data_IF_575080606569
#
_entry.id   IF_575080606569
#
_cell.length_a   1.000
_cell.length_b   1.000
_cell.length_c   1.000
_cell.angle_alpha   90.00
_cell.angle_beta   90.00
_cell.angle_gamma   90.00
#
_symmetry.space_group_name_H-M   'P 1'
#
loop_
_entity.id
_entity.type
_entity.pdbx_description
1 polymer ?
#
# COMPACT_ATOMS: atom_id res chain seq x y z
N UNK A 1 7.33 -21.59 4.91
CA UNK A 1 6.55 -21.30 4.19
C UNK A 1 6.66 -21.17 2.55
N UNK A 2 7.79 -20.62 1.99
CA UNK A 2 8.25 -20.73 0.20
C UNK A 2 7.85 -21.72 0.03
N UNK A 3 8.46 -23.47 0.81
CA UNK A 3 8.18 -24.65 -0.18
C UNK A 3 6.52 -24.71 0.10
N UNK A 4 5.61 -24.36 0.84
CA UNK A 4 4.44 -24.31 0.59
C UNK A 4 3.33 -23.37 -0.20
N UNK A 5 4.34 -22.61 -1.21
CA UNK A 5 3.76 -21.71 -2.55
C UNK A 5 3.83 -20.55 -1.85
N UNK A 6 3.96 -19.91 -0.96
CA UNK A 6 3.53 -18.94 -0.10
C UNK A 6 4.62 -17.82 -1.22
N UNK A 7 4.08 -16.79 -1.79
CA UNK A 7 5.06 -15.24 -2.57
C UNK A 7 5.35 -14.34 -2.37
N UNK A 8 4.23 -13.82 -1.26
CA UNK A 8 4.47 -12.64 -0.51
C UNK A 8 3.61 -12.30 0.52
N UNK A 9 3.66 -11.01 1.20
CA UNK A 9 3.11 -10.83 2.75
C UNK A 9 2.34 -10.27 2.44
N UNK A 10 1.37 -10.22 3.11
CA UNK A 10 0.17 -8.34 2.89
C UNK A 10 0.20 -7.74 4.40
N UNK A 11 0.50 -6.43 4.60
CA UNK A 11 0.30 -6.19 5.52
C UNK A 11 -0.92 -4.70 5.11
N UNK A 12 -1.43 -4.41 6.48
CA UNK A 12 -2.43 -4.02 6.38
C UNK A 12 -2.71 -2.49 7.44
N UNK A 13 -2.40 -1.34 6.73
CA UNK A 13 -2.21 -0.26 7.64
C UNK A 13 -3.15 0.54 7.56
N UNK A 14 -4.05 0.30 7.05
CA UNK A 14 -5.95 0.96 7.11
C UNK A 14 -6.49 1.10 8.73
N UNK A 15 -6.58 -0.52 9.07
CA UNK A 15 -6.79 -1.21 9.89
C UNK A 15 -5.78 -1.24 11.29
N UNK A 16 -6.27 -1.36 12.54
CA UNK A 16 -5.38 -1.21 13.60
C UNK A 16 -5.27 -2.90 13.51
N UNK A 17 -3.80 -2.78 13.57
CA UNK A 17 -3.27 -4.62 13.30
C UNK A 17 -2.18 -4.35 14.27
N UNK A 18 -1.86 -3.11 15.03
CA UNK A 18 -0.31 -3.08 15.78
C UNK A 18 0.66 -3.45 14.51
N UNK A 19 0.56 -2.98 13.37
CA UNK A 19 1.90 -2.90 12.08
C UNK A 19 1.85 -1.80 12.07
N UNK A 20 3.32 -1.16 11.88
CA UNK A 20 3.60 0.22 11.72
C UNK A 20 4.22 0.24 10.22
N UNK A 21 4.28 1.36 9.61
CA UNK A 21 5.47 2.12 8.69
C UNK A 21 6.42 1.40 8.77
N UNK A 22 7.30 1.05 9.55
CA UNK A 22 8.84 0.46 10.22
C UNK A 22 9.01 -0.90 10.00
N UNK A 23 7.53 -1.39 10.18
CA UNK A 23 7.54 -3.24 9.97
C UNK A 23 7.53 -3.53 8.61
N UNK A 24 7.31 -2.63 7.74
CA UNK A 24 7.22 -2.57 6.37
C UNK A 24 8.90 -3.12 5.92
N UNK A 25 9.84 -2.45 6.04
CA UNK A 25 11.43 -1.64 5.50
C UNK A 25 11.20 -3.37 6.29
N UNK A 26 11.31 -4.13 7.89
CA UNK A 26 11.99 -4.96 8.32
C UNK A 26 11.27 -6.13 7.49
N UNK A 27 9.78 -6.37 7.10
CA UNK A 27 9.62 -7.30 6.31
C UNK A 27 9.95 -7.60 4.82
N UNK A 28 10.27 -6.73 4.01
CA UNK A 28 10.93 -6.23 2.97
C UNK A 28 12.11 -7.33 2.60
N UNK A 29 13.05 -6.55 4.10
CA UNK A 29 14.31 -7.61 4.26
C UNK A 29 14.41 -8.50 4.15
N UNK A 30 13.38 -9.20 5.34
CA UNK A 30 13.18 -10.66 5.56
C UNK A 30 12.93 -11.49 3.85
N UNK A 31 11.80 -11.14 3.00
CA UNK A 31 11.44 -12.03 2.23
C UNK A 31 12.31 -11.55 0.68
N UNK A 32 13.02 -10.10 0.84
CA UNK A 32 13.58 -10.19 -0.45
C UNK A 32 14.70 -11.48 -0.64
N UNK A 33 15.47 -12.44 0.46
CA UNK A 33 16.08 -13.28 -0.25
C UNK A 33 15.56 -14.41 -1.06
N UNK A 34 14.08 -14.24 -0.67
CA UNK A 34 12.88 -15.71 -1.25
C UNK A 34 12.25 -15.05 -2.45
N UNK A 35 12.71 -13.89 -3.31
CA UNK A 35 11.92 -13.18 -3.98
C UNK A 35 10.41 -13.02 -4.03
N UNK A 36 9.97 -12.76 -2.73
CA UNK A 36 8.80 -12.48 -2.67
C UNK A 36 8.49 -10.84 -2.47
N UNK A 37 7.51 -10.56 -2.56
CA UNK A 37 6.97 -8.94 -2.59
C UNK A 37 6.05 -8.85 -1.45
N UNK A 38 6.15 -7.41 -1.46
CA UNK A 38 5.12 -7.07 -0.18
C UNK A 38 3.73 -6.90 -0.93
N UNK A 39 2.46 -6.92 -0.20
CA UNK A 39 1.30 -6.35 -0.53
C UNK A 39 0.71 -5.47 0.46
N UNK A 40 0.45 -4.21 -0.09
CA UNK A 40 0.24 -3.19 1.07
C UNK A 40 -1.43 -2.82 0.91
N UNK A 41 -2.01 -2.65 2.19
CA UNK A 41 -3.02 -1.77 1.99
C UNK A 41 -3.12 -0.62 3.01
N UNK A 42 -3.28 0.27 2.50
CA UNK A 42 -2.89 1.83 2.79
C UNK A 42 -3.72 2.74 1.98
N UNK A 43 -3.59 3.84 2.81
CA UNK A 43 -4.15 5.03 2.07
C UNK A 43 -3.30 5.88 1.78
N UNK A 44 -3.47 6.28 0.97
CA UNK A 44 -2.21 7.22 -0.01
C UNK A 44 -2.01 8.60 0.07
N UNK A 45 -3.38 8.76 0.65
CA UNK A 45 -3.91 10.19 1.36
C UNK A 45 -2.96 10.47 2.73
N UNK A 46 -3.05 9.63 3.14
CA UNK A 46 -2.59 9.76 4.47
C UNK A 46 -0.98 9.29 4.86
N UNK A 47 -0.93 8.66 3.87
CA UNK A 47 0.71 7.82 4.12
C UNK A 47 1.88 9.16 3.46
N UNK A 48 2.42 9.62 4.42
CA UNK A 48 3.71 10.41 4.52
C UNK A 48 4.85 9.82 3.71
N UNK A 49 5.58 10.09 2.98
CA UNK A 49 6.90 10.06 2.24
C UNK A 49 6.50 8.52 1.62
N UNK A 50 5.64 8.71 0.77
CA UNK A 50 5.03 7.17 -0.19
C UNK A 50 5.99 7.22 -1.11
N UNK A 51 6.02 7.82 -1.58
CA UNK A 51 7.72 7.84 -2.92
C UNK A 51 8.65 6.76 -2.37
N UNK A 52 9.38 7.74 -1.06
CA UNK A 52 10.67 7.83 -0.04
C UNK A 52 10.31 6.30 0.21
N UNK A 53 9.61 6.06 0.89
CA UNK A 53 9.34 4.47 1.42
C UNK A 53 9.72 3.42 0.60
N UNK A 54 8.30 3.68 -0.37
CA UNK A 54 8.31 2.39 -1.33
C UNK A 54 9.61 2.16 -2.45
N UNK A 55 9.84 3.18 -2.75
CA UNK A 55 11.28 3.42 -3.41
C UNK A 55 12.79 2.73 -3.02
N UNK A 56 12.55 3.40 -1.40
CA UNK A 56 13.74 2.27 -0.81
C UNK A 56 14.00 0.55 -0.77
N UNK A 57 12.62 0.01 -1.14
CA UNK A 57 12.31 -1.16 -0.50
C UNK A 57 13.15 -2.22 -1.49
N UNK A 58 13.57 -3.18 -0.92
CA UNK A 58 14.49 -4.77 -1.87
C UNK A 58 13.55 -5.51 -2.63
N UNK A 59 12.12 -5.16 -2.46
CA UNK A 59 11.28 -5.72 -3.05
C UNK A 59 10.68 -5.17 -4.00
N UNK A 60 9.57 -5.95 -4.89
CA UNK A 60 8.11 -5.48 -5.35
C UNK A 60 7.29 -5.20 -4.72
N UNK A 61 6.92 -4.31 -4.97
CA UNK A 61 5.26 -4.13 -3.52
C UNK A 61 3.96 -3.72 -4.54
N UNK A 62 2.95 -4.51 -4.17
CA UNK A 62 1.39 -4.47 -4.58
C UNK A 62 1.03 -3.61 -4.09
N UNK A 63 0.32 -2.68 -4.67
CA UNK A 63 -0.98 -1.62 -3.82
C UNK A 63 -2.16 -2.08 -3.89
N UNK A 64 -2.65 -2.53 -2.57
CA UNK A 64 -4.23 -2.69 -3.15
C UNK A 64 -5.18 -1.85 -3.16
N UNK A 65 -6.37 -2.30 -4.06
CA UNK A 65 -7.49 -1.48 -4.04
C UNK A 65 -7.15 0.24 -4.54
N UNK A 66 -6.23 0.51 -5.44
CA UNK A 66 -5.64 1.79 -5.59
C UNK A 66 -5.61 2.81 -5.15
N UNK A 67 -4.58 2.18 -3.75
CA UNK A 67 -4.37 3.10 -2.99
C UNK A 67 -5.43 3.37 -1.80
N UNK A 68 -6.34 3.46 -1.69
CA UNK A 68 -7.55 3.60 -1.05
C UNK A 68 -8.07 5.00 -1.14
N UNK A 69 -7.48 6.00 -1.68
CA UNK A 69 -8.18 7.37 -1.91
C UNK A 69 -8.97 7.61 -2.72
N UNK A 70 -9.64 8.17 -1.97
CA UNK A 70 -11.14 9.16 -2.46
C UNK A 70 -11.65 9.25 -3.49
N UNK A 71 -12.03 9.06 -4.81
CA UNK A 71 -11.88 9.97 -5.91
C UNK A 71 -12.23 11.18 -5.80
N UNK A 72 -12.99 11.73 -4.63
CA UNK A 72 -13.55 13.28 -4.34
C UNK A 72 -11.74 14.05 -4.37
N UNK A 73 -10.62 13.78 -4.06
CA UNK A 73 -9.46 14.06 -3.63
C UNK A 73 -8.90 14.99 -4.95
N UNK A 74 -9.20 14.53 -6.37
CA UNK A 74 -8.76 14.53 -7.46
C UNK A 74 -7.35 13.57 -7.87
N UNK A 75 -7.26 13.80 -9.33
CA UNK A 75 -6.01 13.08 -10.02
C UNK A 75 -4.69 13.74 -9.24
N UNK A 76 -4.75 15.09 -9.30
CA UNK A 76 -3.84 16.26 -8.70
C UNK A 76 -2.97 15.96 -7.55
N UNK A 77 -3.80 14.65 -6.81
CA UNK A 77 -3.36 14.56 -5.14
C UNK A 77 -2.20 14.18 -4.88
N UNK A 78 -0.92 14.31 -3.88
CA UNK A 78 0.49 14.37 -4.25
C UNK A 78 0.64 12.44 -4.27
N UNK A 79 -0.37 11.74 -3.37
CA UNK A 79 -0.21 10.34 -3.24
C UNK A 79 -0.21 9.48 -4.38
N UNK A 80 -1.29 10.35 -5.17
CA UNK A 80 -1.85 9.58 -6.56
C UNK A 80 -0.54 10.17 -7.57
N UNK A 81 0.50 11.06 -7.57
CA UNK A 81 1.04 11.63 -8.22
C UNK A 81 2.56 10.83 -7.67
N UNK A 82 2.73 10.33 -6.46
CA UNK A 82 3.58 9.73 -6.09
C UNK A 82 3.57 7.73 -6.57
N UNK A 83 1.98 7.72 -6.41
CA UNK A 83 1.81 5.99 -6.86
C UNK A 83 2.42 6.19 -8.51
N UNK A 84 1.62 7.70 -9.47
CA UNK A 84 1.92 7.16 -10.69
C UNK A 84 3.32 7.18 -10.95
N UNK A 85 4.09 7.81 -10.44
CA UNK A 85 5.38 8.12 -10.33
C UNK A 85 6.28 6.29 -10.16
N UNK A 86 5.65 5.51 -8.75
CA UNK A 86 6.21 4.48 -8.54
C UNK A 86 5.84 3.84 -9.64
N UNK A 87 4.72 3.86 -10.52
CA UNK A 87 4.21 2.71 -11.39
C UNK A 87 4.99 3.03 -12.07
N UNK A 88 5.60 4.02 -12.85
CA UNK A 88 6.03 4.49 -13.78
C UNK A 88 7.73 3.69 -14.21
N UNK A 89 7.85 3.94 -12.86
CA UNK A 89 9.46 3.23 -12.53
C UNK A 89 9.63 1.93 -12.29
N UNK A 90 8.46 1.02 -12.03
CA UNK A 90 8.18 -0.37 -12.16
C UNK A 90 8.79 -0.99 -10.48
N UNK A 91 8.63 0.12 -9.66
CA UNK A 91 8.75 -0.09 -8.12
C UNK A 91 7.22 -0.88 -7.97
N UNK A 92 6.23 -0.40 -8.41
CA UNK A 92 4.98 -0.83 -8.06
C UNK A 92 4.05 -1.71 -8.96
N UNK A 93 3.17 -2.66 -8.39
CA UNK A 93 1.80 -2.74 -8.85
C UNK A 93 0.61 -1.93 -8.42
N UNK A 94 -0.39 -2.19 -9.03
CA UNK A 94 -1.44 -1.86 -8.74
C UNK A 94 -2.59 -2.50 -8.88
N UNK A 95 -3.33 -2.69 -7.68
CA UNK A 95 -5.01 -3.67 -8.24
C UNK A 95 -5.71 -3.01 -8.63
N UNK A 96 -6.33 -3.30 -9.47
CA UNK A 96 -7.67 -2.79 -9.93
C UNK A 96 -8.60 -3.94 -9.18
N UNK A 97 -8.78 -3.48 -8.05
CA UNK A 97 -10.24 -4.38 -7.26
C UNK A 97 -10.53 -3.26 -6.38
N UNK A 98 -12.05 -4.08 -5.55
CA UNK A 98 -12.48 -2.98 -4.49
C UNK A 98 -12.86 -1.49 -4.54
N UNK A 99 -12.95 -1.45 -6.15
CA UNK A 99 -13.81 -0.01 -6.37
C UNK A 99 -14.39 0.99 -5.58
N UNK A 100 -15.49 -0.04 -4.59
CA UNK A 100 -16.13 0.61 -3.30
C UNK A 100 -15.40 1.28 -2.52
N UNK A 101 -14.02 0.98 -1.93
CA UNK A 101 -12.85 1.53 -1.02
C UNK A 101 -12.71 3.02 -1.63
N UNK A 102 -12.54 3.18 -2.92
CA UNK A 102 -12.39 4.88 -3.57
C UNK A 102 -13.76 5.17 -3.39
N UNK A 103 -14.84 4.81 -3.32
CA UNK A 103 -15.94 5.56 -2.96
C UNK A 103 -16.19 6.18 -1.34
N UNK A 104 -16.48 7.86 -1.36
CA UNK A 104 -16.65 8.36 -0.09
C UNK A 104 -18.13 7.88 0.72
N UNK A 105 -17.38 7.24 2.07
CA UNK A 105 -18.20 7.59 3.37
C UNK A 105 -17.81 7.07 4.62
N UNK A 106 -16.88 7.63 5.30
CA UNK A 106 -16.42 7.11 6.57
C UNK A 106 -17.66 8.18 7.60
N UNK A 107 -18.84 8.07 7.52
CA UNK A 107 -19.51 8.91 8.87
C UNK A 107 -19.10 8.59 9.43
N UNK A 108 -18.04 8.94 10.63
CA UNK A 108 -18.03 8.91 11.46
C UNK A 108 -19.22 8.83 12.93
N UNK A 109 -19.29 7.42 13.24
CA UNK A 109 -20.61 7.56 14.08
C UNK A 109 -19.94 8.16 15.39
N UNK A 110 -20.14 9.17 15.75
CA UNK A 110 -20.04 10.00 17.00
C UNK A 110 -21.17 8.84 17.88
N UNK A 111 -20.37 8.62 18.60
CA UNK A 111 -21.45 8.03 20.22
C UNK A 111 -21.77 8.79 20.94
N UNK A 112 -22.88 9.34 20.86
CA UNK A 112 -23.49 10.28 21.40
C UNK A 112 -23.45 9.57 22.98
#
# INVERSE_FOLDING_TARGET
>A
MHRLGVRGVRVNLIFKSGVEVSDVAALAEKVAPLGWHLQLLIDITEFADLYETVASLPVAVVIDHMGHMPTSCGLGHPGFTDLLRLLKEGRVWVKLSGLIALQHRRTSLTTT
#
